data_IF_219146442694
#
_entry.id   IF_219146442694
#
_cell.length_a   1.000
_cell.length_b   1.000
_cell.length_c   1.000
_cell.angle_alpha   90.00
_cell.angle_beta   90.00
_cell.angle_gamma   90.00
#
_symmetry.space_group_name_H-M   'P 1'
#
loop_
_entity.id
_entity.type
_entity.pdbx_description
1 polymer ?
#
# COMPACT_ATOMS: atom_id res chain seq x y z
N UNK A 1 18.83 38.53 -23.28
CA UNK A 1 18.35 37.44 -23.89
C UNK A 1 18.98 35.99 -23.59
N UNK A 2 19.88 35.97 -23.79
CA UNK A 2 21.02 34.85 -23.43
C UNK A 2 20.65 33.90 -22.52
N UNK A 3 20.16 34.70 -21.06
CA UNK A 3 20.29 34.34 -19.67
C UNK A 3 19.05 33.97 -19.68
N UNK A 4 17.72 34.47 -20.43
CA UNK A 4 16.65 34.20 -20.22
C UNK A 4 15.81 32.84 -21.11
N UNK A 5 16.76 32.68 -22.28
CA UNK A 5 16.84 31.03 -22.93
C UNK A 5 17.67 30.26 -22.25
N UNK A 6 18.63 30.57 -21.18
CA UNK A 6 19.57 29.09 -20.71
C UNK A 6 18.09 29.07 -19.74
N UNK A 7 17.31 29.79 -19.02
CA UNK A 7 16.48 29.31 -18.04
C UNK A 7 15.26 28.59 -18.50
N UNK A 8 14.83 29.27 -19.76
CA UNK A 8 13.82 27.99 -20.56
C UNK A 8 14.01 26.82 -20.75
N UNK A 9 15.04 26.59 -21.31
CA UNK A 9 16.20 25.50 -21.88
C UNK A 9 15.82 24.63 -20.24
N UNK A 10 16.78 25.21 -19.03
CA UNK A 10 16.56 24.23 -17.84
C UNK A 10 15.45 23.78 -17.11
N UNK A 11 14.75 24.68 -17.46
CA UNK A 11 13.04 24.21 -17.14
C UNK A 11 12.48 23.46 -17.61
N UNK A 12 12.92 23.34 -19.32
CA UNK A 12 11.99 22.33 -20.11
C UNK A 12 12.43 21.21 -20.38
N UNK A 13 14.12 21.32 -19.71
CA UNK A 13 14.65 20.10 -19.71
C UNK A 13 14.76 19.31 -17.92
N UNK A 14 14.16 20.09 -16.92
CA UNK A 14 14.11 19.08 -15.72
C UNK A 14 12.49 18.72 -15.80
N UNK A 15 11.67 19.62 -16.67
CA UNK A 15 10.42 19.02 -16.69
C UNK A 15 10.14 17.39 -17.55
N UNK A 16 10.85 17.45 -18.44
CA UNK A 16 11.20 16.14 -19.75
C UNK A 16 11.62 15.10 -18.73
N UNK A 17 12.92 15.73 -17.81
CA UNK A 17 13.25 14.49 -16.85
C UNK A 17 12.05 14.19 -15.34
N UNK A 18 11.61 15.25 -15.36
CA UNK A 18 10.71 14.64 -13.64
C UNK A 18 9.76 14.44 -14.17
N UNK A 19 8.66 14.57 -15.18
CA UNK A 19 7.12 14.21 -16.17
C UNK A 19 7.23 12.54 -15.62
N UNK A 20 8.54 11.94 -16.64
CA UNK A 20 8.28 10.46 -16.62
C UNK A 20 8.37 9.95 -15.17
N UNK A 21 8.97 10.36 -13.75
CA UNK A 21 8.95 9.75 -12.32
C UNK A 21 7.14 10.01 -11.73
N UNK A 22 6.61 11.45 -12.25
CA UNK A 22 5.34 11.88 -11.77
C UNK A 22 4.29 10.90 -12.10
N UNK A 23 4.19 10.91 -13.58
CA UNK A 23 2.89 10.16 -13.96
C UNK A 23 3.31 7.98 -13.85
N UNK A 24 4.03 7.92 -13.39
CA UNK A 24 4.29 6.51 -13.19
C UNK A 24 3.95 5.88 -11.71
N UNK A 25 3.27 7.30 -10.78
CA UNK A 25 2.99 7.06 -9.07
C UNK A 25 1.54 6.23 -9.49
N UNK A 26 1.61 4.75 -9.71
CA UNK A 26 0.37 4.06 -9.46
C UNK A 26 -0.43 4.38 -8.04
N UNK A 27 -1.67 5.19 -8.09
CA UNK A 27 -2.66 5.36 -6.46
C UNK A 27 -3.15 4.16 -6.78
N UNK A 28 -2.72 3.40 -5.51
CA UNK A 28 -3.83 2.21 -5.16
C UNK A 28 -4.72 2.79 -3.88
N UNK A 29 -6.07 2.91 -4.89
CA UNK A 29 -6.90 2.70 -3.32
C UNK A 29 -7.04 1.92 -2.68
N UNK A 30 -7.44 2.13 -1.36
CA UNK A 30 -7.71 1.07 -0.25
C UNK A 30 -8.68 0.24 -0.12
N UNK A 31 -10.21 1.29 -1.50
CA UNK A 31 -11.43 0.67 -1.20
C UNK A 31 -11.48 0.92 -3.19
N UNK A 32 -12.71 0.07 -3.69
CA UNK A 32 -13.27 0.17 -5.04
C UNK A 32 -14.66 0.16 -4.74
N UNK A 33 -15.28 0.30 -5.78
CA UNK A 33 -16.81 0.48 -6.06
C UNK A 33 -17.77 -0.65 -5.48
N UNK A 34 -16.81 -2.05 -5.11
CA UNK A 34 -17.81 -2.79 -4.63
C UNK A 34 -18.08 -3.05 -3.11
N UNK A 35 -16.71 -2.30 -2.58
CA UNK A 35 -16.76 -2.47 -0.94
C UNK A 35 -15.80 -0.90 -0.28
N UNK A 36 -16.90 -0.55 0.90
CA UNK A 36 -15.90 0.21 1.51
C UNK A 36 -15.71 -0.24 2.83
N UNK A 37 -14.60 0.37 3.20
CA UNK A 37 -13.55 0.64 4.74
C UNK A 37 -14.01 1.08 5.66
N UNK A 38 -15.28 0.20 6.45
CA UNK A 38 -15.66 0.83 7.70
C UNK A 38 -14.92 1.69 8.74
N UNK A 39 -14.06 0.26 9.20
CA UNK A 39 -13.21 0.55 10.70
C UNK A 39 -12.24 -0.22 10.37
N UNK A 40 -10.71 0.66 10.67
CA UNK A 40 -9.67 -0.79 10.55
C UNK A 40 -9.45 -0.46 12.54
N UNK A 41 -9.37 -1.40 12.88
CA UNK A 41 -8.73 -1.46 14.01
C UNK A 41 -7.12 -2.05 14.49
N UNK A 42 -6.19 -1.68 14.65
CA UNK A 42 -4.54 -2.09 14.04
C UNK A 42 -4.45 -2.21 15.35
N UNK A 43 -3.50 -3.55 15.98
CA UNK A 43 -2.95 -3.64 16.84
C UNK A 43 -1.65 -3.90 16.79
N UNK A 44 -0.45 -3.58 17.48
CA UNK A 44 0.92 -4.10 17.81
C UNK A 44 1.56 -4.39 18.94
N UNK A 45 1.96 -5.97 18.89
CA UNK A 45 2.52 -6.90 19.79
C UNK A 45 4.35 -6.74 19.80
N UNK A 46 4.75 -6.69 20.60
CA UNK A 46 6.13 -6.67 20.16
C UNK A 46 6.39 -7.92 21.84
N UNK A 47 6.39 -9.24 20.94
CA UNK A 47 6.73 -10.25 22.03
C UNK A 47 8.25 -10.24 22.75
N UNK A 48 8.53 -10.77 24.13
CA UNK A 48 9.11 -10.96 24.76
C UNK A 48 11.05 -11.75 23.87
N UNK A 49 10.22 -12.45 22.63
CA UNK A 49 11.33 -13.46 21.67
C UNK A 49 11.97 -11.96 20.64
N UNK A 50 11.66 -10.63 20.90
CA UNK A 50 11.73 -9.70 19.66
C UNK A 50 11.09 -10.12 18.37
N UNK A 51 9.93 -10.81 18.29
CA UNK A 51 9.30 -10.88 17.14
C UNK A 51 7.67 -9.74 17.31
N UNK A 52 7.48 -9.49 16.21
CA UNK A 52 6.44 -8.48 16.11
C UNK A 52 4.81 -8.71 15.48
N UNK A 53 4.02 -8.86 16.45
CA UNK A 53 2.90 -9.52 15.88
C UNK A 53 1.67 -8.40 15.69
N UNK A 54 0.96 -8.17 14.52
CA UNK A 54 -0.25 -7.56 13.92
C UNK A 54 -1.45 -8.11 13.85
N UNK A 55 -2.38 -7.31 14.90
CA UNK A 55 -3.31 -7.70 14.51
C UNK A 55 -4.24 -6.65 14.14
N UNK A 56 -4.77 -6.81 13.06
CA UNK A 56 -5.70 -6.04 12.28
C UNK A 56 -7.64 -6.76 11.94
N UNK A 57 -8.39 -6.11 12.64
CA UNK A 57 -9.46 -6.00 12.68
C UNK A 57 -10.05 -5.30 11.47
N UNK A 58 -10.35 -5.76 10.37
CA UNK A 58 -11.25 -4.74 9.39
C UNK A 58 -12.52 -4.77 8.91
N UNK A 59 -13.35 -3.79 9.25
CA UNK A 59 -14.85 -3.55 9.38
C UNK A 59 -14.86 -3.01 7.50
N UNK A 60 -15.57 -4.26 6.74
CA UNK A 60 -15.94 -3.73 5.51
C UNK A 60 -17.27 -3.53 5.66
N UNK A 61 -17.97 -2.91 4.83
CA UNK A 61 -19.13 -2.78 3.58
C UNK A 61 -19.80 -3.35 2.43
N UNK A 62 -20.59 -3.71 1.99
CA UNK A 62 -20.42 -4.01 0.33
C UNK A 62 -20.01 -5.49 -0.06
N UNK A 63 -20.06 -5.93 -1.09
CA UNK A 63 -19.23 -7.10 -1.56
C UNK A 63 -18.26 -7.16 -1.99
N UNK A 64 -17.28 -7.87 -1.51
CA UNK A 64 -16.28 -7.70 -1.79
C UNK A 64 -15.67 -8.65 -3.11
N UNK A 65 -15.23 -8.59 -4.24
CA UNK A 65 -15.91 -9.04 -4.99
C UNK A 65 -14.23 -10.25 -5.74
N UNK A 66 -13.41 -10.05 -5.07
CA UNK A 66 -11.79 -10.16 -5.34
C UNK A 66 -10.74 -10.51 -4.23
N UNK A 67 -9.62 -10.14 -4.80
CA UNK A 67 -8.69 -10.34 -3.81
C UNK A 67 -8.66 -8.94 -2.40
N UNK A 68 -8.40 -9.14 -1.12
CA UNK A 68 -7.93 -7.82 -0.30
C UNK A 68 -6.96 -7.83 -0.42
N UNK A 69 -6.24 -6.42 -0.94
CA UNK A 69 -4.87 -6.04 -0.88
C UNK A 69 -4.59 -5.70 0.70
N UNK A 70 -3.87 -6.15 1.41
CA UNK A 70 -3.28 -5.43 2.40
C UNK A 70 -2.03 -4.78 2.42
N UNK A 71 -1.64 -3.85 2.28
CA UNK A 71 -0.34 -3.00 2.12
C UNK A 71 0.84 -3.56 3.83
N UNK A 72 1.70 -3.81 3.59
CA UNK A 72 2.92 -3.63 4.94
C UNK A 72 3.93 -2.84 4.43
N UNK A 73 4.59 -1.88 5.39
CA UNK A 73 5.89 -1.22 4.93
C UNK A 73 6.97 -2.25 4.20
N UNK A 74 7.27 -1.51 2.62
CA UNK A 74 8.31 -2.50 2.09
C UNK A 74 9.58 -3.33 2.91
N UNK A 75 10.08 -1.98 3.98
CA UNK A 75 11.03 -2.69 4.68
C UNK A 75 11.02 -3.94 5.86
N UNK A 76 9.28 -3.89 5.62
CA UNK A 76 9.14 -5.29 6.62
C UNK A 76 8.83 -6.45 6.03
N UNK A 77 8.76 -6.41 4.74
CA UNK A 77 7.96 -7.57 3.93
C UNK A 77 8.47 -8.56 3.67
N UNK A 78 10.19 -8.63 3.69
CA UNK A 78 11.08 -9.70 3.51
C UNK A 78 11.02 -10.49 4.83
N UNK A 79 10.11 -9.47 6.18
CA UNK A 79 10.85 -10.62 7.35
C UNK A 79 9.11 -11.06 8.29
N UNK A 80 7.98 -10.90 6.95
CA UNK A 80 7.03 -11.34 7.14
C UNK A 80 7.15 -13.18 7.19
N UNK A 81 7.14 -13.21 8.65
CA UNK A 81 7.37 -15.21 8.85
C UNK A 81 6.15 -15.94 8.52
N UNK A 82 4.89 -15.12 8.54
CA UNK A 82 3.02 -15.97 8.83
C UNK A 82 2.31 -14.71 8.36
N UNK A 83 1.38 -15.06 7.56
CA UNK A 83 0.07 -14.28 7.78
C UNK A 83 -0.99 -14.93 7.23
N UNK A 84 -2.13 -14.55 8.39
CA UNK A 84 -3.44 -15.55 8.75
C UNK A 84 -4.45 -14.42 8.51
N UNK A 85 -5.88 -14.62 7.33
CA UNK A 85 -6.87 -14.20 7.12
C UNK A 85 -7.89 -15.11 7.95
N UNK A 86 -9.02 -14.45 8.42
CA UNK A 86 -10.51 -15.25 8.76
C UNK A 86 -11.27 -14.19 9.36
N UNK A 87 -12.38 -14.76 9.04
CA UNK A 87 -13.83 -14.44 10.11
C UNK A 87 -13.92 -15.15 10.54
N UNK A 88 -15.13 -15.10 11.34
CA UNK A 88 -16.04 -16.23 12.28
C UNK A 88 -16.34 -17.26 11.83
N UNK A 89 -16.41 -17.72 10.51
CA UNK A 89 -16.36 -18.98 9.85
C UNK A 89 -15.61 -19.78 8.85
N UNK A 90 -14.64 -18.83 8.49
CA UNK A 90 -13.71 -18.87 7.50
C UNK A 90 -12.19 -18.73 7.46
N UNK A 91 -11.54 -19.38 7.27
CA UNK A 91 -10.03 -19.06 6.92
C UNK A 91 -9.51 -19.16 5.26
N UNK A 92 -9.09 -17.57 5.32
CA UNK A 92 -9.18 -16.79 3.82
C UNK A 92 -7.69 -17.65 3.14
N UNK A 93 -7.52 -17.92 1.97
CA UNK A 93 -6.54 -17.92 1.55
C UNK A 93 -5.50 -16.52 0.97
N UNK A 94 -4.19 -16.81 1.50
CA UNK A 94 -3.40 -15.48 1.87
C UNK A 94 -1.98 -15.71 1.04
N UNK A 95 -1.92 -14.31 0.22
CA UNK A 95 -0.79 -14.73 -1.11
C UNK A 95 0.29 -13.48 -0.51
N UNK A 96 1.24 -13.40 -0.12
CA UNK A 96 2.73 -12.86 0.72
C UNK A 96 2.88 -11.79 -0.44
N UNK A 97 2.79 -12.14 -1.58
CA UNK A 97 3.14 -11.13 -2.80
C UNK A 97 4.53 -11.07 -2.87
N UNK A 98 5.24 -11.90 -1.97
CA UNK A 98 7.28 -11.98 -2.33
C UNK A 98 7.88 -12.58 -3.42
#
# INVERSE_FOLDING_TARGET
MKRATAIIVLMVFSLAVLLPFSLNTQTVLAQDDSYTIQRVDHQVEVMYSGHVVLRDTIRVSGQLTGSFLIGIPHKYGSYVLKSVAYDDNNVFPVSLGV
#
